data_IF_417053393642
#
_entry.id   IF_417053393642
#
_cell.length_a   1.000
_cell.length_b   1.000
_cell.length_c   1.000
_cell.angle_alpha   90.00
_cell.angle_beta   90.00
_cell.angle_gamma   90.00
#
_symmetry.space_group_name_H-M   'P 1'
#
loop_
_entity.id
_entity.type
_entity.pdbx_description
1 polymer ?
#
# COMPACT_ATOMS: atom_id res chain seq x y z
N UNK A 1 -7.26 -1.50 14.64
CA UNK A 1 -6.43 -1.65 14.12
C UNK A 1 -5.73 -0.21 13.29
N UNK A 2 -4.44 -0.06 13.16
CA UNK A 2 -4.52 1.02 12.36
C UNK A 2 -5.18 1.39 11.49
N UNK A 3 -5.85 2.30 11.28
CA UNK A 3 -6.53 2.76 10.01
C UNK A 3 -5.54 3.08 8.43
N UNK A 4 -5.05 2.06 7.78
CA UNK A 4 -4.30 2.17 6.97
C UNK A 4 -5.02 2.61 5.25
N UNK A 5 -4.44 3.64 4.56
CA UNK A 5 -4.95 3.82 3.70
C UNK A 5 -5.50 3.01 2.20
N UNK A 6 -6.57 2.99 1.89
CA UNK A 6 -7.36 2.22 1.23
C UNK A 6 -6.43 1.81 0.04
N UNK A 7 -6.39 0.79 -0.93
CA UNK A 7 -5.75 0.51 -1.54
C UNK A 7 -6.16 0.15 -2.91
N UNK A 8 -5.92 0.31 -3.99
CA UNK A 8 -6.55 0.33 -5.29
C UNK A 8 -5.76 0.04 -6.78
N UNK A 9 -5.79 -0.96 -7.28
CA UNK A 9 -5.47 -1.40 -8.79
C UNK A 9 -5.51 -0.80 -9.57
N UNK A 10 -5.26 0.62 -10.27
CA UNK A 10 -6.19 1.24 -11.48
C UNK A 10 -5.17 1.36 -12.42
N UNK A 11 -3.59 1.54 -12.05
CA UNK A 11 -2.74 2.13 -12.62
C UNK A 11 -1.68 1.13 -12.11
N UNK A 12 -1.10 0.06 -13.07
CA UNK A 12 0.19 -1.19 -12.40
C UNK A 12 1.66 -1.00 -14.07
N UNK A 13 1.01 0.00 -14.92
CA UNK A 13 2.10 0.45 -15.92
C UNK A 13 3.29 0.42 -15.14
N UNK A 14 4.61 -0.47 -15.87
CA UNK A 14 5.34 -0.45 -15.42
C UNK A 14 6.38 -0.24 -16.87
N UNK A 15 8.06 1.22 -16.75
CA UNK A 15 8.72 1.02 -17.42
C UNK A 15 9.22 -0.27 -18.24
N UNK A 16 9.80 -0.48 -19.45
CA UNK A 16 10.70 -1.80 -20.19
C UNK A 16 11.98 -1.14 -19.84
N UNK A 17 12.59 -2.74 -19.79
CA UNK A 17 14.39 -2.42 -19.95
C UNK A 17 14.39 -2.56 -21.58
N UNK A 18 15.92 -2.68 -21.64
CA UNK A 18 16.45 -2.05 -23.09
C UNK A 18 16.16 -3.48 -23.67
N UNK A 19 15.77 -4.94 -23.35
CA UNK A 19 15.22 -5.77 -24.05
C UNK A 19 13.78 -5.74 -24.69
N UNK A 20 13.18 -4.89 -24.00
CA UNK A 20 11.45 -4.60 -23.97
C UNK A 20 10.72 -5.15 -23.07
N UNK A 21 11.50 -5.81 -21.91
CA UNK A 21 10.78 -6.35 -20.99
C UNK A 21 10.27 -5.50 -20.14
N UNK A 22 9.13 -5.98 -19.34
CA UNK A 22 8.38 -4.96 -18.32
C UNK A 22 9.37 -4.43 -16.75
N UNK A 23 9.75 -3.92 -16.32
CA UNK A 23 10.42 -4.15 -15.15
C UNK A 23 9.16 -4.09 -14.05
N UNK A 24 9.02 -4.58 -13.77
CA UNK A 24 7.38 -5.03 -13.00
C UNK A 24 8.25 -5.35 -11.72
N UNK A 25 9.29 -5.54 -11.06
CA UNK A 25 10.25 -6.28 -9.80
C UNK A 25 11.49 -5.89 -10.29
N UNK A 26 11.98 -4.97 -9.05
CA UNK A 26 13.98 -4.52 -9.07
C UNK A 26 13.96 -4.77 -7.92
N UNK A 27 14.29 -6.40 -7.89
CA UNK A 27 15.33 -6.65 -6.82
C UNK A 27 16.70 -7.21 -7.08
N UNK A 28 17.06 -6.17 -6.44
CA UNK A 28 18.80 -6.56 -6.30
C UNK A 28 19.69 -5.63 -7.33
N UNK A 29 18.67 -5.50 -8.02
CA UNK A 29 19.46 -4.73 -9.00
C UNK A 29 19.19 -3.12 -8.91
N UNK A 30 20.10 -2.52 -8.46
CA UNK A 30 20.22 -0.77 -7.62
C UNK A 30 20.69 -0.14 -9.50
N UNK A 31 21.12 -0.18 -10.71
CA UNK A 31 20.60 0.34 -11.81
C UNK A 31 19.17 0.07 -12.49
N UNK A 32 18.78 -0.35 -12.65
CA UNK A 32 17.09 -0.85 -12.84
C UNK A 32 16.21 -0.10 -11.85
N UNK A 33 16.60 -0.33 -10.14
CA UNK A 33 15.96 0.60 -8.99
C UNK A 33 15.84 1.94 -9.47
N UNK A 34 17.29 2.31 -9.55
CA UNK A 34 17.16 3.57 -10.27
C UNK A 34 16.60 4.34 -11.26
N UNK A 35 16.56 3.05 -12.75
CA UNK A 35 15.71 3.54 -13.65
C UNK A 35 14.01 3.63 -13.60
N UNK A 36 13.57 2.54 -13.00
CA UNK A 36 12.12 2.58 -12.11
C UNK A 36 11.95 3.97 -11.44
N UNK A 37 12.59 4.27 -10.42
CA UNK A 37 11.76 5.40 -10.05
C UNK A 37 12.21 7.14 -10.68
N UNK A 38 13.07 7.26 -11.67
CA UNK A 38 13.24 8.20 -12.61
C UNK A 38 12.48 8.41 -13.46
N UNK A 39 11.81 6.93 -13.99
CA UNK A 39 10.76 7.05 -15.14
C UNK A 39 9.53 6.97 -13.77
N UNK A 40 9.04 6.30 -12.50
CA UNK A 40 8.15 7.11 -12.12
C UNK A 40 7.81 7.95 -11.46
N UNK A 41 8.90 8.41 -11.31
CA UNK A 41 9.03 10.51 -11.01
C UNK A 41 8.53 11.32 -11.97
N UNK A 42 8.67 10.98 -13.31
CA UNK A 42 8.22 11.24 -14.11
C UNK A 42 6.49 11.00 -14.87
N UNK A 43 6.55 9.77 -14.63
CA UNK A 43 5.19 8.97 -14.82
C UNK A 43 3.90 9.58 -13.87
N UNK A 44 4.62 9.67 -12.80
CA UNK A 44 3.60 10.54 -11.62
C UNK A 44 2.74 11.74 -12.06
N UNK A 45 4.08 12.77 -12.29
CA UNK A 45 3.48 14.30 -13.47
C UNK A 45 2.72 14.35 -14.03
N UNK A 46 3.27 13.43 -15.10
CA UNK A 46 2.49 13.78 -16.27
C UNK A 46 1.56 12.74 -16.87
N UNK A 47 1.15 11.75 -15.75
CA UNK A 47 0.19 10.87 -16.94
C UNK A 47 -0.93 11.40 -15.70
N UNK A 48 -2.47 11.22 -16.14
CA UNK A 48 -3.90 12.07 -15.86
C UNK A 48 -4.04 10.31 -15.08
N UNK A 49 -4.10 9.79 -13.90
CA UNK A 49 -4.64 9.01 -13.20
C UNK A 49 -5.87 9.54 -12.29
N UNK A 50 -6.70 8.82 -12.66
CA UNK A 50 -8.07 9.63 -11.57
C UNK A 50 -8.02 8.85 -10.16
N UNK A 51 -8.38 9.54 -9.23
CA UNK A 51 -8.50 9.12 -7.80
C UNK A 51 -9.79 8.56 -7.94
N UNK A 52 -9.62 7.10 -7.30
CA UNK A 52 -10.52 6.13 -6.65
C UNK A 52 -11.62 6.80 -5.87
N UNK A 53 -12.84 6.04 -5.43
CA UNK A 53 -13.60 7.37 -4.96
C UNK A 53 -12.74 6.99 -3.32
N UNK A 54 -12.82 5.46 -2.62
CA UNK A 54 -12.18 5.43 -1.71
C UNK A 54 -10.91 5.86 -1.25
N UNK A 55 -10.17 6.72 -1.95
CA UNK A 55 -9.01 7.17 -1.76
C UNK A 55 -9.65 8.53 -1.59
N UNK A 56 -10.16 9.30 -1.97
CA UNK A 56 -10.40 11.10 -1.42
C UNK A 56 -10.04 11.65 -0.51
N UNK A 57 -11.07 10.63 0.70
CA UNK A 57 -10.62 11.48 1.91
C UNK A 57 -9.35 11.66 2.05
N UNK A 58 -8.65 10.53 1.99
CA UNK A 58 -7.08 10.16 2.28
C UNK A 58 -6.08 11.67 1.29
N UNK A 59 -6.85 11.52 0.25
CA UNK A 59 -6.37 13.25 -0.17
C UNK A 59 -6.54 14.44 0.16
N UNK A 60 -7.61 14.29 0.40
CA UNK A 60 -8.37 15.47 1.21
C UNK A 60 -7.18 16.00 2.27
N UNK A 61 -7.25 14.49 3.36
CA UNK A 61 -6.53 14.62 4.79
C UNK A 61 -4.83 15.33 4.53
N UNK A 62 -4.42 14.39 3.31
CA UNK A 62 -3.15 15.29 3.11
C UNK A 62 -2.68 16.25 2.57
N UNK A 63 -3.67 16.87 1.54
CA UNK A 63 -3.57 18.40 0.78
C UNK A 63 -3.60 19.02 2.48
N UNK A 64 -4.23 19.37 3.83
CA UNK A 64 -4.45 19.54 5.12
C UNK A 64 -3.14 19.86 5.64
N UNK A 65 -2.63 18.31 5.75
CA UNK A 65 -1.22 17.93 6.29
C UNK A 65 -0.14 17.68 6.20
N UNK A 66 0.05 18.48 4.70
CA UNK A 66 1.64 18.48 4.42
C UNK A 66 1.91 18.55 3.12
N UNK A 67 0.47 18.15 1.99
CA UNK A 67 1.07 17.72 0.93
C UNK A 67 1.99 16.54 0.83
N UNK A 68 2.41 15.85 -0.55
CA UNK A 68 3.22 15.10 -1.18
C UNK A 68 4.55 14.66 0.36
N UNK A 69 5.44 15.45 0.27
CA UNK A 69 6.13 14.65 1.92
C UNK A 69 5.18 14.10 3.00
N UNK A 70 4.17 14.06 3.08
CA UNK A 70 3.31 13.68 3.95
C UNK A 70 2.65 12.63 3.74
N UNK A 71 1.86 12.40 2.40
CA UNK A 71 1.47 11.31 1.72
C UNK A 71 2.28 10.03 1.93
N UNK A 72 3.94 10.66 1.43
CA UNK A 72 4.67 9.43 1.04
C UNK A 72 5.30 9.20 2.14
N UNK A 73 5.36 9.74 3.43
CA UNK A 73 6.06 8.91 4.48
C UNK A 73 4.83 8.34 5.52
N UNK A 74 3.57 9.13 5.57
CA UNK A 74 2.32 8.15 5.98
C UNK A 74 2.13 6.77 5.15
N UNK A 75 1.97 7.10 4.14
CA UNK A 75 1.75 5.69 3.03
C UNK A 75 3.36 4.74 3.46
N UNK A 76 3.96 5.00 3.37
CA UNK A 76 5.11 4.22 3.39
C UNK A 76 5.53 3.15 4.49
N UNK A 77 4.95 4.13 5.88
CA UNK A 77 5.29 3.73 7.11
C UNK A 77 3.83 2.55 6.71
N UNK A 78 2.91 2.88 6.93
CA UNK A 78 1.32 2.61 6.84
C UNK A 78 1.61 1.18 6.43
N UNK A 79 2.29 0.93 4.79
CA UNK A 79 2.17 -0.05 3.77
C UNK A 79 3.64 -1.41 4.76
N UNK A 80 4.42 -0.50 5.21
CA UNK A 80 5.47 -1.53 5.84
C UNK A 80 4.23 -2.63 6.80
N UNK A 81 4.13 -1.65 7.89
CA UNK A 81 3.20 -2.52 9.08
C UNK A 81 2.01 -3.26 8.21
N UNK A 82 1.40 -3.01 7.35
CA UNK A 82 -0.10 -3.54 6.86
C UNK A 82 0.05 -5.01 6.08
N UNK A 83 1.51 -4.78 6.02
CA UNK A 83 1.83 -6.53 5.21
C UNK A 83 2.09 -7.44 6.13
N UNK A 84 2.27 -7.40 7.14
CA UNK A 84 2.23 -8.43 8.70
C UNK A 84 0.82 -8.07 9.02
N UNK A 85 0.00 -6.79 9.11
CA UNK A 85 -0.88 -7.01 9.76
C UNK A 85 -2.40 -7.78 9.38
N UNK A 86 -2.30 -7.39 7.77
CA UNK A 86 -3.14 -8.25 7.21
C UNK A 86 -2.98 -9.46 6.27
N UNK A 87 -2.24 -10.06 5.91
CA UNK A 87 -1.26 -10.90 5.86
C UNK A 87 -2.38 -12.37 5.92
N UNK A 88 -2.88 -12.48 7.23
CA UNK A 88 -4.06 -13.42 7.86
C UNK A 88 -5.26 -13.42 6.96
N UNK A 89 -5.83 -12.11 7.27
CA UNK A 89 -6.83 -11.95 6.89
C UNK A 89 -6.78 -11.91 4.99
N UNK A 90 -5.95 -11.76 4.39
CA UNK A 90 -5.95 -11.33 2.94
C UNK A 90 -5.84 -13.00 2.55
N UNK A 91 -5.13 -13.80 3.17
CA UNK A 91 -4.88 -15.71 2.92
C UNK A 91 -6.39 -15.87 3.18
N UNK A 92 -7.43 -16.01 4.36
CA UNK A 92 -8.70 -16.33 4.26
C UNK A 92 -9.30 -15.52 3.07
N UNK A 93 -9.56 -14.77 2.94
CA UNK A 93 -10.34 -14.19 1.87
C UNK A 93 -10.24 -14.85 0.54
N UNK A 94 -8.64 -15.05 0.35
CA UNK A 94 -8.35 -15.72 -0.87
C UNK A 94 -8.62 -17.52 -0.94
N UNK A 95 -9.13 -17.67 0.32
CA UNK A 95 -9.90 -19.13 0.62
C UNK A 95 -11.65 -19.03 0.80
N UNK A 96 -11.63 -17.39 0.43
CA UNK A 96 -13.35 -17.44 0.55
C UNK A 96 -14.10 -17.81 1.65
N UNK A 97 -13.27 -17.51 2.59
CA UNK A 97 -13.50 -17.14 3.90
C UNK A 97 -14.71 -16.50 4.58
N UNK A 98 -16.23 -16.55 4.90
CA UNK A 98 -17.05 -15.01 5.50
C UNK A 98 -16.35 -14.45 6.50
N UNK A 99 -17.00 -13.19 5.94
CA UNK A 99 -16.74 -12.23 7.60
C UNK A 99 -17.58 -12.94 8.71
N UNK A 100 -18.73 -13.84 8.62
CA UNK A 100 -19.17 -14.00 10.11
C UNK A 100 -18.14 -15.27 10.41
N UNK A 101 -17.19 -16.33 9.48
CA UNK A 101 -16.77 -17.35 9.98
C UNK A 101 -15.07 -16.44 10.52
N UNK A 102 -14.16 -15.54 9.35
CA UNK A 102 -13.87 -14.93 9.89
C UNK A 102 -13.67 -14.19 11.69
N UNK A 103 -14.67 -13.14 11.66
CA UNK A 103 -14.68 -13.05 13.43
C UNK A 103 -14.83 -13.52 14.23
N UNK A 104 -15.41 -14.72 14.20
CA UNK A 104 -15.89 -16.32 14.96
C UNK A 104 -14.36 -16.65 15.28
N UNK A 105 -13.00 -16.77 14.44
CA UNK A 105 -11.97 -17.37 14.21
C UNK A 105 -11.44 -15.83 15.17
N UNK A 106 -11.57 -14.83 14.74
CA UNK A 106 -10.85 -14.08 15.76
C UNK A 106 -10.89 -13.77 17.32
N UNK A 107 -12.18 -13.96 16.96
CA UNK A 107 -13.09 -13.85 18.76
C UNK A 107 -12.82 -14.84 19.24
N UNK A 108 -12.70 -16.09 18.77
CA UNK A 108 -12.14 -17.45 19.78
C UNK A 108 -10.51 -17.33 20.17
N UNK A 109 -9.56 -16.52 19.30
CA UNK A 109 -8.46 -16.22 19.19
C UNK A 109 -8.50 -15.18 20.43
N UNK A 110 -8.92 -14.24 20.65
CA UNK A 110 -8.81 -13.40 21.32
C UNK A 110 -9.36 -13.74 23.05
N UNK A 111 -10.28 -15.08 22.39
CA UNK A 111 -10.57 -15.45 24.11
C UNK A 111 -9.88 -16.14 24.75
N UNK A 112 -9.25 -16.89 23.65
CA UNK A 112 -8.54 -17.70 24.08
C UNK A 112 -7.10 -17.46 24.56
N UNK A 113 -6.80 -15.98 24.60
CA UNK A 113 -5.12 -15.77 25.13
C UNK A 113 -5.27 -15.75 26.84
N UNK A 114 -4.21 -15.65 27.16
CA UNK A 114 -3.90 -15.78 28.44
C UNK A 114 -4.17 -13.90 28.96
N UNK A 115 -4.84 -13.86 30.83
CA UNK A 115 -4.23 -12.92 30.64
C UNK A 115 -2.58 -11.99 30.92
N UNK A 116 -1.90 -12.69 30.83
CA UNK A 116 -0.41 -11.99 30.21
C UNK A 116 -0.40 -11.69 29.09
N UNK A 117 -0.96 -12.73 28.08
CA UNK A 117 -0.91 -12.23 26.84
C UNK A 117 -1.57 -10.76 26.12
N UNK A 118 -2.90 -10.82 27.01
CA UNK A 118 -3.84 -9.77 26.80
C UNK A 118 -3.33 -7.89 27.56
N UNK A 119 -1.96 -8.46 28.32
CA UNK A 119 -1.36 -6.83 28.87
C UNK A 119 -0.92 -6.49 27.62
N UNK A 120 -0.46 -6.81 26.61
CA UNK A 120 0.04 -6.50 25.48
C UNK A 120 -0.66 -5.75 23.95
N UNK A 121 -2.04 -6.16 23.93
CA UNK A 121 -2.83 -6.09 23.18
C UNK A 121 -4.10 -5.70 23.04
N UNK A 122 -4.87 -4.68 22.90
CA UNK A 122 -6.01 -4.39 23.31
C UNK A 122 -6.93 -5.15 22.04
N UNK A 123 -8.26 -5.23 22.36
CA UNK A 123 -9.33 -6.46 21.49
C UNK A 123 -9.08 -5.84 20.16
N UNK A 124 -8.91 -4.50 20.05
CA UNK A 124 -9.33 -3.47 18.56
C UNK A 124 -7.96 -3.63 17.70
N UNK A 125 -6.54 -4.36 18.41
CA UNK A 125 -5.43 -4.84 18.19
C UNK A 125 -5.72 -5.70 17.27
N UNK A 126 -6.35 -6.88 18.19
CA UNK A 126 -6.76 -8.21 17.21
C UNK A 126 -7.65 -8.47 16.45
N UNK A 127 -8.77 -7.88 16.86
CA UNK A 127 -10.27 -8.19 16.02
C UNK A 127 -10.70 -7.05 15.54
N UNK A 128 -10.32 -7.61 13.60
CA UNK A 128 -10.96 -6.72 12.47
C UNK A 128 -12.47 -6.37 12.46
N UNK A 129 -12.94 -5.43 12.16
CA UNK A 129 -14.40 -4.28 11.87
C UNK A 129 -14.71 -5.13 10.46
N UNK A 130 -16.01 -5.06 10.40
CA UNK A 130 -16.63 -5.89 9.43
C UNK A 130 -16.06 -5.10 8.26
N UNK A 131 -16.02 -3.42 8.74
CA UNK A 131 -16.10 -2.48 7.58
C UNK A 131 -14.02 -2.91 6.70
N UNK A 132 -13.55 -2.90 7.87
CA UNK A 132 -12.20 -3.25 7.12
C UNK A 132 -12.18 -4.46 6.54
N UNK A 133 -12.62 -5.92 6.90
CA UNK A 133 -12.50 -6.51 6.13
C UNK A 133 -13.68 -6.75 4.86
N UNK A 134 -14.37 -5.71 5.22
CA UNK A 134 -15.31 -5.88 3.30
C UNK A 134 -14.08 -5.22 2.31
N UNK A 135 -13.62 -4.02 2.94
CA UNK A 135 -12.56 -3.14 2.43
C UNK A 135 -11.71 -4.39 1.71
N UNK A 136 -11.00 -4.37 2.43
CA UNK A 136 -9.85 -5.38 2.55
C UNK A 136 -9.92 -6.45 1.00
N UNK A 137 -11.27 -7.36 1.17
CA UNK A 137 -11.88 -8.15 0.49
C UNK A 137 -12.01 -7.35 -0.69
N UNK A 138 -12.22 -6.45 -1.01
CA UNK A 138 -12.44 -6.10 -2.72
C UNK A 138 -11.19 -5.76 -3.18
N UNK A 139 -10.15 -5.11 -1.89
CA UNK A 139 -8.77 -4.62 -2.75
C UNK A 139 -8.12 -6.17 -2.76
N UNK A 140 -7.75 -7.17 -1.83
CA UNK A 140 -7.54 -8.61 -2.67
C UNK A 140 -8.34 -8.70 -3.53
N UNK A 141 -9.64 -8.72 -3.99
CA UNK A 141 -9.64 -8.78 -5.49
C UNK A 141 -9.45 -8.36 -7.01
N UNK A 142 -9.59 -6.77 -6.51
CA UNK A 142 -8.58 -5.91 -7.41
C UNK A 142 -7.33 -6.73 -7.62
N UNK A 143 -6.54 -6.47 -6.81
CA UNK A 143 -4.86 -7.12 -6.97
C UNK A 143 -4.72 -8.27 -7.52
N UNK A 144 -5.88 -9.60 -7.84
CA UNK A 144 -6.00 -10.25 -8.43
C UNK A 144 -6.14 -9.98 -10.01
N UNK A 145 -6.04 -9.25 -10.39
CA UNK A 145 -5.93 -8.52 -11.88
C UNK A 145 -5.31 -8.12 -12.40
N UNK A 146 -3.79 -7.93 -11.70
CA UNK A 146 -2.43 -7.51 -11.93
C UNK A 146 -1.86 -8.80 -12.37
N UNK A 147 -0.97 -8.68 -13.29
CA UNK A 147 0.34 -9.62 -13.70
C UNK A 147 1.24 -9.70 -12.54
N UNK A 148 1.32 -11.39 -12.62
CA UNK A 148 2.06 -11.71 -11.27
C UNK A 148 3.67 -10.99 -11.09
N UNK A 149 4.08 -10.24 -12.03
CA UNK A 149 5.21 -9.99 -12.74
C UNK A 149 5.82 -9.03 -11.70
N UNK A 150 4.53 -8.24 -11.87
CA UNK A 150 4.45 -6.78 -11.63
C UNK A 150 4.28 -6.36 -9.75
N UNK A 151 5.03 -6.01 -8.96
CA UNK A 151 5.32 -5.92 -7.48
C UNK A 151 5.45 -4.53 -6.94
N UNK A 152 5.60 -3.84 -7.37
CA UNK A 152 6.11 -2.75 -6.79
C UNK A 152 4.96 -2.02 -6.01
N UNK A 153 5.43 -1.65 -4.82
CA UNK A 153 4.36 -1.13 -3.57
C UNK A 153 3.91 0.39 -3.78
N UNK A 154 4.73 1.47 -4.69
CA UNK A 154 3.83 2.44 -5.13
C UNK A 154 2.28 1.92 -5.80
N UNK A 155 2.30 0.90 -6.65
CA UNK A 155 1.08 0.76 -7.39
C UNK A 155 -0.18 0.63 -7.13
N UNK A 156 -0.70 0.20 -5.64
CA UNK A 156 -2.21 1.08 -5.49
C UNK A 156 -2.24 2.33 -4.88
N UNK A 157 -1.24 2.81 -4.55
CA UNK A 157 -1.29 4.22 -3.74
C UNK A 157 -0.62 5.25 -5.48
N UNK A 158 -0.83 5.09 -6.28
CA UNK A 158 0.06 5.98 -7.77
C UNK A 158 -1.22 7.05 -7.61
N UNK A 159 -2.31 7.34 -7.91
CA UNK A 159 -3.60 8.04 -7.72
C UNK A 159 -3.43 9.14 -6.81
N UNK A 160 -3.06 8.50 -5.45
CA UNK A 160 -2.79 9.74 -4.66
C UNK A 160 -1.42 10.18 -5.25
N UNK A 161 -0.38 9.83 -5.28
CA UNK A 161 0.86 9.96 -5.37
C UNK A 161 0.98 11.08 -6.77
N UNK A 162 -0.30 10.77 -7.67
CA UNK A 162 0.04 11.58 -8.86
C UNK A 162 -0.42 12.85 -9.04
N UNK A 163 -1.69 13.28 -7.88
CA UNK A 163 -2.40 14.36 -7.43
C UNK A 163 -1.19 15.26 -7.01
N UNK A 164 -0.33 14.64 -5.99
CA UNK A 164 0.76 15.45 -5.09
C UNK A 164 1.84 16.06 -5.94
N UNK A 165 2.09 14.99 -6.96
CA UNK A 165 3.39 14.79 -7.96
C UNK A 165 3.46 16.21 -9.05
N UNK A 166 2.16 16.46 -9.09
CA UNK A 166 1.82 17.39 -10.20
C UNK A 166 2.34 18.56 -9.63
N UNK A 167 2.21 18.93 -8.37
CA UNK A 167 2.35 20.34 -7.91
C UNK A 167 4.21 20.59 -7.54
N UNK A 168 4.52 19.50 -8.02
CA UNK A 168 6.28 19.57 -7.94
C UNK A 168 6.99 19.36 -8.96
N UNK A 169 7.39 20.86 -9.83
CA UNK A 169 8.25 21.14 -11.01
C UNK A 169 9.95 20.39 -11.28
N UNK A 170 10.10 20.36 -9.84
CA UNK A 170 11.55 19.82 -10.27
C UNK A 170 11.73 17.79 -9.81
N UNK A 171 11.92 18.15 -10.96
CA UNK A 171 12.00 16.25 -11.07
C UNK A 171 12.90 15.44 -10.05
N UNK A 172 14.12 16.42 -9.74
CA UNK A 172 14.94 15.83 -8.32
C UNK A 172 14.27 15.86 -7.38
N UNK A 173 13.09 16.22 -7.29
CA UNK A 173 12.61 16.31 -5.90
C UNK A 173 11.67 15.26 -5.79
N UNK A 174 10.93 15.14 -7.04
CA UNK A 174 10.07 13.84 -7.26
C UNK A 174 10.67 12.44 -6.64
N UNK A 175 11.87 12.39 -7.66
CA UNK A 175 12.74 11.40 -7.46
C UNK A 175 12.92 11.31 -6.02
N UNK A 176 13.25 11.93 -5.34
CA UNK A 176 14.23 12.41 -3.81
C UNK A 176 13.01 12.04 -3.04
N UNK A 177 11.45 12.23 -3.35
CA UNK A 177 10.73 11.60 -2.07
C UNK A 177 10.14 10.24 -3.24
N UNK A 178 10.24 9.96 -3.96
CA UNK A 178 10.02 8.00 -4.36
C UNK A 178 10.99 7.57 -3.59
N UNK A 179 12.43 7.64 -3.47
CA UNK A 179 13.70 7.41 -2.78
C UNK A 179 13.28 7.08 -1.85
N UNK A 180 12.72 8.18 -0.88
CA UNK A 180 12.23 8.44 0.42
C UNK A 180 11.10 6.90 0.60
N UNK A 181 9.60 6.87 -0.07
CA UNK A 181 8.65 6.30 0.14
C UNK A 181 9.58 4.75 0.39
N UNK A 182 10.20 4.17 -0.71
CA UNK A 182 10.54 3.10 -0.84
C UNK A 182 11.92 2.97 0.18
N UNK A 183 12.48 3.71 0.70
CA UNK A 183 13.85 3.55 2.05
C UNK A 183 12.56 3.25 3.15
N UNK A 184 11.50 4.29 3.66
CA UNK A 184 11.01 3.93 4.85
C UNK A 184 10.11 2.84 4.57
N UNK A 185 9.51 2.27 3.88
CA UNK A 185 8.71 0.97 3.29
C UNK A 185 9.35 0.01 3.87
N UNK A 186 10.63 -0.38 2.97
CA UNK A 186 11.88 -1.26 3.27
C UNK A 186 12.05 -1.31 4.88
N UNK A 187 12.22 -0.31 5.51
CA UNK A 187 12.59 0.17 6.94
C UNK A 187 11.37 -0.58 7.93
N UNK A 188 10.40 -0.19 7.36
CA UNK A 188 9.09 -0.67 8.16
C UNK A 188 8.72 -1.88 8.29
N UNK A 189 9.00 -2.62 6.84
CA UNK A 189 8.17 -3.98 6.53
C UNK A 189 9.69 -5.27 6.94
N UNK A 190 10.84 -4.62 7.33
CA UNK A 190 11.79 -5.11 7.68
C UNK A 190 12.00 -5.49 9.18
N UNK A 191 11.09 -4.54 10.04
CA UNK A 191 10.16 -4.76 11.73
C UNK A 191 9.84 -5.86 11.98
#
# INVERSE_FOLDING_TARGET
MPNFPPRCWIDWKVPLDEGGQELGVVNGDAERYQQYLHWLADYLYETPIPVPERQRDVVERYQESGGASSAIFDIATSLGYELSALEACEDEINRGVSWEEFHDNEMQYWEGLSGAEREGFTKEDVVMTRAEFERVSVEVEESKSIPRHIGHADIPFRAIFAIFFKEIEDHRERYRLLKQFYQEFYECASK
#
